data_IF_795407309392
#
_entry.id   IF_795407309392
#
_cell.length_a   1.000
_cell.length_b   1.000
_cell.length_c   1.000
_cell.angle_alpha   90.00
_cell.angle_beta   90.00
_cell.angle_gamma   90.00
#
_symmetry.space_group_name_H-M   'P 1'
#
loop_
_entity.id
_entity.type
_entity.pdbx_description
1 polymer ?
#
# COMPACT_ATOMS: atom_id res chain seq x y z
N UNK A 1 4.60 2.89 -3.83
CA UNK A 1 5.47 3.86 -2.81
C UNK A 1 6.22 3.09 -1.98
N UNK A 2 7.45 3.70 -1.38
CA UNK A 2 7.92 2.77 -0.15
C UNK A 2 8.50 4.25 1.27
N UNK A 3 7.31 4.14 1.99
CA UNK A 3 7.44 4.93 3.04
C UNK A 3 8.60 3.82 4.36
N UNK A 4 8.87 5.17 4.98
CA UNK A 4 9.86 4.19 5.99
C UNK A 4 8.63 4.78 6.94
N UNK A 5 8.43 3.11 8.04
CA UNK A 5 7.72 3.07 9.36
C UNK A 5 8.35 3.31 10.38
N UNK A 6 7.32 4.02 11.10
CA UNK A 6 7.54 4.22 12.96
C UNK A 6 6.24 4.12 13.06
N UNK A 7 6.88 3.65 14.56
CA UNK A 7 5.82 3.02 15.57
C UNK A 7 5.42 4.86 16.74
N UNK A 8 4.42 4.46 17.16
CA UNK A 8 4.05 5.44 18.25
C UNK A 8 4.96 6.13 18.60
N UNK A 9 5.84 5.81 19.14
CA UNK A 9 7.02 6.49 19.61
C UNK A 9 8.13 7.01 18.88
N UNK A 10 7.90 7.14 17.42
CA UNK A 10 9.08 7.50 16.51
C UNK A 10 9.51 6.76 16.11
N UNK A 11 9.31 5.48 16.92
CA UNK A 11 10.84 3.98 16.55
C UNK A 11 10.56 3.63 15.46
N UNK A 12 11.84 3.76 14.71
CA UNK A 12 11.66 2.75 13.05
C UNK A 12 11.23 1.78 13.25
N UNK A 13 9.92 0.77 12.81
CA UNK A 13 9.66 -0.48 12.18
C UNK A 13 10.30 -1.33 11.28
N UNK A 14 10.07 0.03 9.87
CA UNK A 14 11.08 -0.60 9.25
C UNK A 14 11.60 0.57 7.93
N UNK A 15 12.83 0.49 7.71
CA UNK A 15 13.07 1.34 6.50
C UNK A 15 12.98 1.52 5.65
N UNK A 16 11.88 1.01 5.08
CA UNK A 16 11.12 1.08 3.76
C UNK A 16 9.90 -0.49 3.57
N UNK A 17 8.68 0.31 3.51
CA UNK A 17 7.58 -0.51 3.28
C UNK A 17 6.73 -0.24 1.91
N UNK A 18 6.81 -1.43 1.28
CA UNK A 18 6.32 -1.13 0.08
C UNK A 18 4.43 -1.08 0.01
N UNK A 19 4.24 0.01 -0.34
CA UNK A 19 2.60 -0.12 0.27
C UNK A 19 1.97 -0.05 -1.24
N UNK A 20 0.72 -0.12 -1.36
CA UNK A 20 -0.57 -0.02 -2.55
C UNK A 20 -1.22 0.80 -2.21
N UNK A 21 -1.45 1.54 -3.27
CA UNK A 21 -2.82 2.31 -2.80
C UNK A 21 -3.72 1.45 -3.44
N UNK A 22 -5.21 1.57 -2.70
CA UNK A 22 -6.18 0.87 -2.46
C UNK A 22 -7.17 1.35 -3.99
N UNK A 23 -7.93 0.96 -5.16
CA UNK A 23 -8.66 1.33 -5.95
C UNK A 23 -9.86 1.32 -5.26
N UNK A 24 -10.77 2.57 -5.53
CA UNK A 24 -12.13 2.71 -4.49
C UNK A 24 -12.97 1.47 -5.43
N UNK A 25 -12.59 1.07 -6.37
CA UNK A 25 -13.70 -0.32 -6.76
C UNK A 25 -12.72 -0.94 -7.33
N UNK A 26 -12.39 -2.28 -6.65
CA UNK A 26 -11.04 -3.14 -7.08
C UNK A 26 -11.58 -4.24 -7.77
N UNK A 27 -12.99 -4.33 -7.64
CA UNK A 27 -12.96 -6.03 -8.12
C UNK A 27 -12.85 -6.34 -9.59
N UNK A 28 -13.23 -5.37 -10.45
CA UNK A 28 -13.13 -5.88 -12.05
C UNK A 28 -11.38 -5.99 -12.36
N UNK A 29 -10.80 -5.17 -11.42
CA UNK A 29 -9.02 -4.94 -11.96
C UNK A 29 -8.65 -6.32 -11.12
N UNK A 30 -9.35 -6.65 -10.12
CA UNK A 30 -9.03 -8.09 -9.31
C UNK A 30 -9.11 -8.99 -9.83
N UNK A 31 -10.39 -9.45 -10.85
CA UNK A 31 -10.89 -10.54 -11.55
C UNK A 31 -10.09 -10.73 -12.51
N UNK A 32 -9.54 -9.30 -13.43
CA UNK A 32 -8.52 -9.47 -14.24
C UNK A 32 -7.05 -9.74 -14.09
N UNK A 33 -6.78 -9.46 -12.53
CA UNK A 33 -5.18 -9.72 -12.08
C UNK A 33 -5.44 -11.27 -12.13
N UNK A 34 -6.36 -11.74 -11.81
CA UNK A 34 -6.59 -13.14 -11.30
C UNK A 34 -6.72 -14.25 -12.44
N UNK A 35 -7.23 -13.28 -13.14
CA UNK A 35 -7.36 -14.56 -14.52
C UNK A 35 -5.56 -14.44 -15.49
N UNK A 36 -4.92 -13.43 -14.98
CA UNK A 36 -4.13 -13.36 -15.72
C UNK A 36 -2.42 -14.26 -14.94
N UNK A 37 -2.52 -14.27 -13.69
CA UNK A 37 -1.65 -14.88 -13.12
C UNK A 37 -2.20 -16.68 -13.16
N UNK A 38 -3.25 -17.16 -13.62
CA UNK A 38 -3.82 -18.08 -13.49
C UNK A 38 -3.71 -18.89 -15.03
N UNK A 39 -3.40 -17.86 -16.05
CA UNK A 39 -3.23 -18.14 -17.73
C UNK A 39 -2.08 -17.99 -17.90
N UNK A 40 -1.02 -18.03 -17.28
CA UNK A 40 0.29 -17.99 -17.64
C UNK A 40 1.63 -18.36 -16.42
N UNK A 41 2.38 -19.15 -16.47
CA UNK A 41 3.38 -19.64 -15.68
C UNK A 41 4.58 -18.37 -15.97
N UNK A 42 4.70 -17.88 -17.32
CA UNK A 42 5.90 -16.92 -17.58
C UNK A 42 5.65 -15.75 -16.40
N UNK A 43 6.60 -15.05 -16.24
CA UNK A 43 6.41 -13.72 -15.20
C UNK A 43 6.65 -12.90 -16.69
N UNK A 44 7.48 -13.02 -17.45
CA UNK A 44 7.51 -11.94 -18.49
C UNK A 44 6.33 -11.66 -18.99
N UNK A 45 5.33 -12.44 -19.58
CA UNK A 45 4.18 -12.13 -20.46
C UNK A 45 3.37 -11.73 -19.61
N UNK A 46 3.58 -12.10 -18.45
CA UNK A 46 2.68 -11.33 -16.90
C UNK A 46 2.49 -10.06 -16.47
N UNK A 47 3.93 -9.85 -16.77
CA UNK A 47 4.58 -8.35 -15.96
C UNK A 47 3.96 -7.24 -17.31
N UNK A 48 3.95 -8.03 -18.64
CA UNK A 48 4.38 -7.01 -19.47
C UNK A 48 2.87 -6.77 -19.69
N UNK A 49 1.93 -7.36 -19.80
CA UNK A 49 -0.17 -7.33 -19.61
C UNK A 49 -0.05 -6.94 -18.22
N UNK A 50 -0.03 -6.82 -16.80
CA UNK A 50 0.02 -6.23 -15.74
C UNK A 50 0.52 -5.08 -16.22
N UNK A 51 1.86 -4.53 -16.78
CA UNK A 51 1.60 -3.03 -17.18
C UNK A 51 1.20 -2.41 -18.19
N UNK A 52 0.60 -2.86 -19.44
CA UNK A 52 -0.06 -2.34 -20.22
C UNK A 52 -1.70 -2.30 -19.66
N UNK A 53 -2.21 -3.47 -18.70
CA UNK A 53 -3.24 -2.65 -18.03
C UNK A 53 -3.09 -1.37 -17.05
N UNK A 54 -2.39 -1.46 -16.03
CA UNK A 54 -2.02 0.18 -15.31
C UNK A 54 -2.08 1.07 -15.90
N UNK A 55 -1.34 1.27 -16.88
CA UNK A 55 -1.01 1.90 -17.58
C UNK A 55 -2.11 2.98 -18.47
N UNK A 56 -3.61 2.48 -18.28
CA UNK A 56 -4.63 2.61 -19.06
C UNK A 56 -5.15 4.17 -17.97
N UNK A 57 -5.70 5.16 -18.80
CA UNK A 57 -6.48 6.11 -18.24
C UNK A 57 -7.10 6.00 -16.73
N UNK A 58 -8.14 4.82 -16.96
CA UNK A 58 -8.15 4.75 -15.24
C UNK A 58 -7.37 4.90 -14.11
N UNK A 59 -6.34 4.47 -14.17
CA UNK A 59 -5.28 4.45 -12.88
C UNK A 59 -4.24 5.89 -13.14
N UNK A 60 -4.57 6.66 -13.46
CA UNK A 60 -4.38 8.04 -13.88
C UNK A 60 -5.33 9.16 -12.91
N UNK A 61 -6.32 8.64 -12.61
CA UNK A 61 -7.89 9.70 -11.92
C UNK A 61 -7.24 8.99 -10.48
N UNK A 62 -6.78 10.44 -9.46
CA UNK A 62 -6.58 10.51 -7.92
C UNK A 62 -7.80 9.82 -7.61
N UNK A 63 -9.33 10.06 -8.06
CA UNK A 63 -10.28 10.02 -7.59
C UNK A 63 -10.70 8.71 -7.88
N UNK A 64 -10.24 7.97 -8.64
CA UNK A 64 -10.55 6.48 -8.67
C UNK A 64 -9.83 5.40 -7.21
N UNK A 65 -9.13 5.86 -6.36
CA UNK A 65 -8.71 5.65 -5.75
C UNK A 65 -9.25 5.91 -4.21
N UNK A 66 -9.35 4.96 -3.40
CA UNK A 66 -9.34 5.03 -1.67
C UNK A 66 -8.38 5.87 -1.11
N UNK A 67 -8.84 6.70 0.12
CA UNK A 67 -7.60 6.99 0.79
C UNK A 67 -6.86 5.97 1.86
N UNK A 68 -6.79 4.96 1.72
CA UNK A 68 -6.43 3.69 2.52
C UNK A 68 -4.69 3.00 1.71
N UNK A 69 -3.74 2.65 2.35
CA UNK A 69 -2.63 2.10 1.82
C UNK A 69 -3.09 0.31 2.08
N UNK A 70 -2.83 -0.47 1.28
CA UNK A 70 -2.26 -1.36 1.59
C UNK A 70 -0.64 -1.88 1.77
N UNK A 71 -0.50 -3.03 2.36
CA UNK A 71 0.67 -4.05 2.55
C UNK A 71 0.68 -5.11 2.55
N UNK A 72 0.82 -5.83 1.66
CA UNK A 72 1.02 -7.71 1.86
C UNK A 72 2.48 -8.03 2.41
N UNK A 73 2.65 -8.63 3.35
CA UNK A 73 3.23 -8.80 4.03
C UNK A 73 3.59 -10.56 4.72
N UNK A 74 4.56 -11.40 4.69
CA UNK A 74 4.61 -12.61 4.96
C UNK A 74 4.20 -13.00 5.99
N UNK A 75 3.22 -13.78 6.91
CA UNK A 75 2.97 -14.44 7.83
C UNK A 75 3.63 -14.41 8.63
N UNK A 76 5.42 -14.81 8.86
CA UNK A 76 6.40 -14.95 9.81
C UNK A 76 6.84 -13.01 9.86
N UNK A 77 6.00 -12.05 9.32
CA UNK A 77 7.08 -11.23 9.61
C UNK A 77 7.10 -10.29 11.23
N UNK A 78 8.20 -10.31 11.15
CA UNK A 78 8.21 -9.35 13.17
C UNK A 78 7.94 -7.64 12.00
N UNK A 79 7.64 -7.24 11.41
CA UNK A 79 7.08 -5.67 11.14
C UNK A 79 5.88 -5.83 11.01
N UNK A 80 5.00 -6.92 10.36
CA UNK A 80 3.58 -7.11 10.77
C UNK A 80 3.40 -7.28 11.80
N UNK A 81 3.84 -8.37 12.65
CA UNK A 81 3.62 -8.57 14.05
C UNK A 81 3.82 -7.56 14.88
N UNK A 82 4.80 -6.47 15.19
CA UNK A 82 4.57 -5.19 15.77
C UNK A 82 3.40 -4.30 15.08
N UNK A 83 3.18 -4.29 14.08
CA UNK A 83 2.24 -3.04 13.53
C UNK A 83 1.15 -3.79 14.03
N UNK A 84 0.59 -4.92 13.87
CA UNK A 84 -0.11 -5.85 14.34
C UNK A 84 -0.88 -5.24 15.73
N UNK A 85 -0.23 -5.92 16.55
CA UNK A 85 0.30 -5.42 17.70
C UNK A 85 0.28 -3.73 18.25
N UNK A 86 0.99 -2.84 17.41
CA UNK A 86 0.77 -1.47 18.00
C UNK A 86 -0.47 -0.86 17.56
N UNK A 87 -1.17 -1.61 16.67
CA UNK A 87 -2.56 -0.71 16.07
C UNK A 87 -2.48 0.97 15.49
N UNK A 88 -1.21 0.96 15.29
CA UNK A 88 -1.32 2.52 14.60
C UNK A 88 0.26 2.87 14.44
N UNK A 89 0.66 3.28 13.09
CA UNK A 89 2.09 3.90 12.98
C UNK A 89 1.95 5.42 12.28
N UNK A 90 3.20 5.67 11.72
CA UNK A 90 3.37 6.81 11.22
C UNK A 90 4.29 6.30 9.73
N UNK A 91 3.92 6.11 8.79
CA UNK A 91 4.15 6.73 7.30
C UNK A 91 4.94 7.62 7.12
N UNK A 92 6.30 7.97 6.87
CA UNK A 92 7.34 9.03 6.25
C UNK A 92 7.85 8.32 4.58
N UNK A 93 7.50 9.41 3.87
CA UNK A 93 8.20 8.91 2.56
C UNK A 93 8.31 10.67 1.87
N UNK A 94 9.42 10.61 0.75
CA UNK A 94 9.98 11.92 0.31
C UNK A 94 9.23 11.52 -1.38
N UNK A 95 8.99 12.31 -1.63
CA UNK A 95 8.34 12.66 -3.24
C UNK A 95 8.46 13.73 -3.81
N UNK A 96 9.24 13.94 -4.70
CA UNK A 96 9.33 15.61 -5.59
C UNK A 96 10.11 16.01 -4.23
N UNK A 97 10.05 17.54 -4.08
CA UNK A 97 10.80 18.26 -3.15
C UNK A 97 10.14 18.08 -1.99
N UNK A 98 8.69 17.50 -1.47
CA UNK A 98 7.79 17.48 -0.10
C UNK A 98 8.35 15.96 0.65
N UNK A 99 8.41 16.15 1.86
CA UNK A 99 8.06 15.01 3.10
C UNK A 99 7.02 15.29 3.52
N UNK A 100 6.49 13.59 3.79
CA UNK A 100 5.16 13.61 3.83
C UNK A 100 5.20 12.63 5.30
N UNK A 101 4.33 12.96 6.12
CA UNK A 101 4.30 12.41 7.44
C UNK A 101 2.49 12.06 7.82
N UNK A 102 1.91 10.44 7.47
CA UNK A 102 1.21 10.07 7.67
C UNK A 102 1.12 9.33 8.83
N UNK A 103 0.44 9.91 9.87
CA UNK A 103 0.02 8.91 11.09
C UNK A 103 -1.50 7.89 10.68
N UNK A 104 -1.22 6.75 10.98
CA UNK A 104 -1.87 5.43 10.28
C UNK A 104 -2.81 4.76 11.45
N UNK A 105 -4.45 4.44 11.54
CA UNK A 105 -4.94 3.38 12.25
C UNK A 105 -4.34 2.00 11.23
N UNK A 106 -3.96 0.73 12.09
CA UNK A 106 -3.52 -0.59 11.18
C UNK A 106 -4.65 -1.33 11.52
N UNK A 107 -5.36 -1.92 10.63
CA UNK A 107 -6.26 -2.39 10.48
C UNK A 107 -5.29 -3.82 9.82
N UNK A 108 -5.94 -5.39 10.02
CA UNK A 108 -5.28 -6.57 9.59
C UNK A 108 -6.86 -7.17 8.70
N UNK A 109 -6.57 -7.28 7.35
CA UNK A 109 -7.60 -7.83 6.45
C UNK A 109 -7.88 -8.92 6.61
N UNK A 110 -9.02 -9.70 7.00
CA UNK A 110 -9.19 -11.18 6.76
C UNK A 110 -9.85 -11.83 5.41
N UNK A 111 -9.61 -12.78 5.17
CA UNK A 111 -10.19 -13.75 3.94
C UNK A 111 -11.47 -13.48 3.46
N UNK A 112 -11.94 -13.47 2.65
CA UNK A 112 -13.07 -12.74 2.09
C UNK A 112 -13.14 -11.07 2.25
N UNK A 113 -12.51 -10.55 2.20
CA UNK A 113 -12.42 -8.66 2.04
C UNK A 113 -11.83 -8.97 0.76
N UNK A 114 -12.49 -7.67 0.28
CA UNK A 114 -12.61 -7.34 -1.58
C UNK A 114 -10.85 -6.76 -1.78
N UNK A 115 -10.74 -6.06 -0.54
CA UNK A 115 -9.71 -5.27 -0.50
C UNK A 115 -8.05 -6.07 -0.30
N UNK A 116 -8.52 -6.91 0.37
CA UNK A 116 -7.50 -8.41 0.67
C UNK A 116 -6.83 -8.67 -0.86
N UNK A 117 -7.53 -9.31 -0.96
CA UNK A 117 -7.77 -10.11 -2.81
C UNK A 117 -6.93 -9.10 -3.73
N UNK A 118 -7.51 -7.41 -3.80
CA UNK A 118 -7.22 -6.97 -4.81
C UNK A 118 -5.48 -7.19 -4.50
N UNK A 119 -5.08 -6.57 -3.01
CA UNK A 119 -3.65 -6.57 -2.95
C UNK A 119 -2.44 -7.72 -2.87
N UNK A 120 -3.31 -8.93 -2.91
CA UNK A 120 -2.65 -10.48 -2.86
C UNK A 120 -2.94 -10.68 -4.77
N UNK A 121 -3.61 -10.20 -5.30
CA UNK A 121 -4.07 -10.56 -6.50
C UNK A 121 -2.79 -9.60 -7.46
N UNK A 122 -3.02 -8.24 -6.94
CA UNK A 122 -1.69 -7.35 -7.58
C UNK A 122 -0.37 -7.67 -7.19
N UNK A 123 -0.30 -7.91 -5.64
CA UNK A 123 1.57 -8.23 -5.74
C UNK A 123 1.73 -9.58 -6.41
N UNK A 124 0.76 -10.49 -6.81
CA UNK A 124 1.16 -11.68 -7.44
C UNK A 124 1.68 -12.01 -8.91
N UNK A 125 1.04 -10.41 -9.49
CA UNK A 125 1.37 -9.83 -11.00
C UNK A 125 3.24 -9.81 -10.91
N UNK A 126 3.65 -9.42 -10.26
CA UNK A 126 5.23 -9.20 -10.00
C UNK A 126 5.92 -9.59 -8.73
N UNK A 127 5.38 -10.54 -7.67
CA UNK A 127 6.25 -11.36 -7.34
C UNK A 127 5.53 -12.90 -7.24
N UNK A 128 5.84 -13.30 -8.28
CA UNK A 128 5.60 -15.28 -8.18
C UNK A 128 6.03 -15.42 -7.48
N UNK A 129 6.85 -15.46 -6.24
CA UNK A 129 7.49 -15.97 -4.94
C UNK A 129 6.69 -15.91 -3.94
N UNK A 130 5.31 -15.00 -4.23
CA UNK A 130 4.45 -14.17 -2.92
C UNK A 130 4.55 -16.05 -1.83
N UNK A 131 4.26 -15.37 -0.86
CA UNK A 131 4.15 -16.88 -0.06
C UNK A 131 2.85 -17.20 -0.03
N UNK A 132 2.32 -18.01 -0.33
CA UNK A 132 0.45 -18.39 0.07
C UNK A 132 0.01 -17.97 1.50
N UNK A 133 0.41 -17.38 2.78
CA UNK A 133 0.08 -17.47 3.64
C UNK A 133 0.64 -15.63 3.93
N UNK A 134 0.48 -14.56 3.88
CA UNK A 134 0.71 -13.49 4.19
C UNK A 134 -0.38 -12.59 5.21
N UNK A 135 0.40 -11.74 5.58
CA UNK A 135 -0.78 -10.67 6.56
C UNK A 135 -1.10 -9.40 5.55
N UNK A 136 -2.53 -8.81 4.85
CA UNK A 136 -2.86 -7.80 4.47
C UNK A 136 -3.35 -6.69 5.37
N UNK A 137 -2.22 -5.57 5.42
CA UNK A 137 -2.24 -4.81 6.68
C UNK A 137 -3.13 -3.83 5.87
N UNK A 138 -4.21 -3.12 6.07
CA UNK A 138 -4.57 -1.53 5.90
C UNK A 138 -4.00 -0.86 6.74
N UNK A 139 -3.77 0.08 6.02
CA UNK A 139 -3.15 1.74 6.94
C UNK A 139 -3.99 2.73 6.31
N UNK A 140 -4.71 3.30 7.64
CA UNK A 140 -6.12 4.27 7.27
C UNK A 140 -5.40 5.52 7.88
N UNK A 141 -4.93 6.78 6.78
CA UNK A 141 -4.24 7.92 7.48
C UNK A 141 -5.44 8.53 8.26
N UNK A 142 -4.69 9.29 8.90
CA UNK A 142 -5.33 10.54 9.74
C UNK A 142 -4.95 11.56 8.92
N UNK A 143 -5.88 11.89 8.10
CA UNK A 143 -5.36 13.07 7.24
C UNK A 143 -5.52 14.23 8.17
N UNK A 144 -6.40 14.65 8.73
CA UNK A 144 -6.55 15.56 9.95
C UNK A 144 -5.05 15.78 10.71
N UNK A 145 -4.20 15.03 10.90
CA UNK A 145 -2.59 15.01 11.94
C UNK A 145 -1.92 14.76 10.48
N UNK A 146 -2.02 14.53 9.16
CA UNK A 146 -1.29 14.68 8.06
C UNK A 146 -0.29 15.87 8.02
N UNK A 147 0.92 15.63 8.14
CA UNK A 147 1.42 17.02 7.13
C UNK A 147 2.55 16.63 6.30
N UNK A 148 3.09 17.73 5.81
CA UNK A 148 3.67 18.00 4.35
C UNK A 148 4.73 19.35 5.06
N UNK A 149 5.99 18.79 4.15
CA UNK A 149 6.80 20.07 4.27
C UNK A 149 7.68 19.91 2.99
N UNK A 150 7.62 21.05 2.33
CA UNK A 150 7.11 22.63 2.44
C UNK A 150 5.37 21.88 2.66
N UNK A 151 4.59 22.50 2.71
CA UNK A 151 2.90 21.96 3.18
C UNK A 151 2.71 22.40 1.28
N UNK A 152 1.20 21.95 1.37
CA UNK A 152 0.95 22.09 -0.38
C UNK A 152 0.75 23.37 -0.63
N UNK A 153 0.79 24.25 -0.31
CA UNK A 153 0.71 25.66 -0.35
C UNK A 153 1.68 26.44 -0.12
N UNK A 154 3.17 25.59 -0.20
CA UNK A 154 4.43 26.40 -0.49
C UNK A 154 4.49 27.09 1.59
N UNK A 155 3.93 26.80 2.29
CA UNK A 155 3.79 27.26 3.51
C UNK A 155 4.20 26.59 4.25
N UNK A 156 5.41 26.94 5.21
CA UNK A 156 6.35 26.33 6.44
C UNK A 156 5.07 25.90 7.09
N UNK A 157 4.97 25.14 7.85
CA UNK A 157 4.14 24.25 9.38
C UNK A 157 4.79 25.05 10.33
N UNK A 158 4.35 26.16 10.63
CA UNK A 158 5.26 27.12 12.11
C UNK A 158 4.57 26.23 13.15
N UNK A 159 5.30 25.07 13.69
CA UNK A 159 4.83 24.59 14.85
C UNK A 159 4.99 25.67 16.39
N UNK A 160 4.02 25.93 16.56
CA UNK A 160 3.99 26.79 18.39
C UNK A 160 5.05 26.07 19.09
#
# INVERSE_FOLDING_TARGET
>A
MRPRVLDARGLKLAAGLTVLLLPAEPEEATSYFRFQVMRTADPRDLYERALSYLQAEYFQSPASFSDRLLAVLPQGSAVAAALIAGGRCVLEFEQFSQAYRLPCAIAELKPGDAAREAAIWHNRLFNPALPETVHVLAFEPDWASARADPGPDGRKTVSF
#
